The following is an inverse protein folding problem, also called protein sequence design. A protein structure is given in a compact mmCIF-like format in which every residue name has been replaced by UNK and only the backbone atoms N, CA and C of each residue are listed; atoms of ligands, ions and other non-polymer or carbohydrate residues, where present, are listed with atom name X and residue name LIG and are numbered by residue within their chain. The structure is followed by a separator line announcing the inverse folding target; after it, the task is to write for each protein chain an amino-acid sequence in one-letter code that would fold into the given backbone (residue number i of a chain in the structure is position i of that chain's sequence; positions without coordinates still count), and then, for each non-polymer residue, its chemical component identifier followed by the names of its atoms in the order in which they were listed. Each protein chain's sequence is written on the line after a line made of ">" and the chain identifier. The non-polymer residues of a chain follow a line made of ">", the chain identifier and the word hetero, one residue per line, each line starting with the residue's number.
data_IF_066673850966
#
_entry.id   IF_066673850966
#
_cell.length_a   1.000
_cell.length_b   1.000
_cell.length_c   1.000
_cell.angle_alpha   90.00
_cell.angle_beta   90.00
_cell.angle_gamma   90.00
#
_symmetry.space_group_name_H-M   'P 1'
#
loop_
_entity.id
_entity.type
_entity.pdbx_description
1 polymer ?
#
# COMPACT_ATOMS: atom_id res chain seq x y z
N UNK A 1 -68.98 -15.82 12.66
CA UNK A 1 -68.69 -13.93 13.02
C UNK A 1 -66.77 -14.39 13.52
N UNK A 2 -66.26 -14.49 12.59
CA UNK A 2 -64.66 -14.47 13.22
C UNK A 2 -64.10 -12.59 13.20
N UNK A 3 -64.02 -12.15 14.03
CA UNK A 3 -63.13 -10.59 14.36
C UNK A 3 -61.94 -10.89 13.52
N UNK A 4 -61.36 -10.14 13.04
CA UNK A 4 -59.88 -9.82 12.09
C UNK A 4 -59.68 -8.42 13.10
N UNK A 5 -58.68 -8.75 14.40
CA UNK A 5 -58.08 -7.31 14.96
C UNK A 5 -56.60 -7.30 13.94
N UNK A 6 -56.96 -5.57 13.47
CA UNK A 6 -55.63 -5.69 12.43
C UNK A 6 -54.84 -4.63 13.31
N UNK A 7 -53.66 -5.19 13.86
CA UNK A 7 -52.71 -4.55 14.55
C UNK A 7 -51.77 -3.55 13.82
N UNK A 8 -51.80 -2.56 13.64
CA UNK A 8 -51.34 -1.70 13.03
C UNK A 8 -50.10 -1.01 13.64
N UNK A 9 -48.73 -2.38 13.13
CA UNK A 9 -47.87 -1.22 13.87
C UNK A 9 -47.11 -0.03 13.38
N UNK A 10 -46.93 0.15 13.90
CA UNK A 10 -46.45 2.10 13.36
C UNK A 10 -45.01 2.02 13.79
N UNK A 11 -44.10 1.49 12.70
CA UNK A 11 -42.60 1.72 12.20
C UNK A 11 -42.29 3.25 12.43
N UNK A 12 -42.09 3.98 13.65
CA UNK A 12 -41.25 5.04 13.70
C UNK A 12 -39.90 5.37 13.31
N UNK A 13 -40.04 5.63 11.93
CA UNK A 13 -38.70 5.71 11.07
C UNK A 13 -37.61 6.92 12.04
N UNK A 14 -36.60 6.86 13.10
CA UNK A 14 -36.30 8.20 13.43
C UNK A 14 -34.95 8.41 11.64
N UNK A 15 -35.57 9.18 11.29
CA UNK A 15 -34.82 10.17 10.30
C UNK A 15 -33.85 11.13 10.72
N UNK A 16 -32.72 11.08 11.34
CA UNK A 16 -31.88 11.53 11.92
C UNK A 16 -31.48 12.69 10.15
N UNK A 17 -32.18 13.89 10.20
CA UNK A 17 -31.82 14.54 9.22
C UNK A 17 -30.11 15.42 9.59
N UNK A 18 -29.37 15.02 8.58
CA UNK A 18 -28.28 15.71 7.85
C UNK A 18 -27.73 17.03 8.29
N UNK A 19 -27.27 17.63 9.74
CA UNK A 19 -26.73 19.10 9.38
C UNK A 19 -25.96 19.57 8.91
N UNK A 20 -26.43 20.30 7.05
CA UNK A 20 -25.19 21.14 6.95
C UNK A 20 -25.51 22.53 7.41
N UNK A 21 -23.97 22.76 7.72
CA UNK A 21 -23.71 24.24 8.31
C UNK A 21 -23.53 24.83 6.84
N UNK A 22 -24.04 26.50 6.51
CA UNK A 22 -23.57 27.72 5.88
C UNK A 22 -22.41 27.61 6.56
N UNK A 23 -21.43 28.51 5.63
CA UNK A 23 -20.06 29.13 5.95
C UNK A 23 -20.39 29.94 7.49
N UNK A 24 -21.16 30.66 7.55
CA UNK A 24 -21.46 31.88 8.55
C UNK A 24 -21.48 31.20 9.77
N UNK A 25 -22.26 30.08 9.62
CA UNK A 25 -22.34 29.20 10.86
C UNK A 25 -21.63 28.55 11.38
N UNK A 26 -20.53 27.77 10.33
CA UNK A 26 -19.52 27.16 10.98
C UNK A 26 -18.50 27.76 11.34
N UNK A 27 -18.30 29.15 11.29
CA UNK A 27 -17.45 30.19 11.59
C UNK A 27 -17.78 30.94 12.71
N UNK A 28 -18.84 30.94 12.90
CA UNK A 28 -19.77 31.07 14.59
C UNK A 28 -19.52 29.62 15.49
N UNK A 29 -19.50 28.83 14.91
CA UNK A 29 -19.56 27.80 15.96
C UNK A 29 -17.86 27.52 16.46
N UNK A 30 -16.97 27.79 15.21
CA UNK A 30 -15.53 27.17 15.58
C UNK A 30 -14.97 28.38 16.49
N UNK A 31 -15.53 29.75 16.68
CA UNK A 31 -14.89 30.78 17.08
C UNK A 31 -15.57 30.18 18.37
N UNK A 32 -16.97 30.01 19.06
CA UNK A 32 -17.51 29.78 20.30
C UNK A 32 -16.73 28.37 20.86
N UNK A 33 -16.41 27.14 20.16
CA UNK A 33 -15.48 26.30 20.83
C UNK A 33 -14.53 26.55 20.97
N UNK A 34 -13.52 27.30 19.95
CA UNK A 34 -12.50 28.12 20.18
C UNK A 34 -12.19 28.99 21.91
N UNK A 35 -13.29 30.21 22.02
CA UNK A 35 -13.54 30.41 23.18
C UNK A 35 -13.52 29.46 24.61
N UNK A 36 -14.46 28.64 24.45
CA UNK A 36 -14.56 27.79 25.47
C UNK A 36 -13.36 26.76 25.43
N UNK A 37 -12.59 26.13 24.74
CA UNK A 37 -11.64 25.08 24.75
C UNK A 37 -10.50 25.69 24.80
N UNK A 38 -9.96 26.56 23.91
CA UNK A 38 -8.54 27.36 23.77
C UNK A 38 -8.91 28.81 24.89
N UNK A 39 -9.77 29.04 24.79
CA UNK A 39 -10.01 30.67 25.82
C UNK A 39 -9.62 31.80 24.76
N UNK A 40 -9.98 31.45 23.37
CA UNK A 40 -9.70 31.91 22.42
C UNK A 40 -8.31 32.64 22.44
N UNK A 41 -7.24 32.33 22.91
CA UNK A 41 -6.13 32.51 22.84
C UNK A 41 -5.29 31.12 21.66
N UNK A 42 -4.39 31.76 21.02
CA UNK A 42 -3.45 31.21 20.00
C UNK A 42 -2.51 30.13 20.37
N UNK A 43 -2.04 30.22 21.69
CA UNK A 43 -1.33 29.70 22.42
C UNK A 43 -2.15 28.12 22.48
N UNK A 44 -3.38 28.25 22.61
CA UNK A 44 -4.35 27.13 22.58
C UNK A 44 -4.89 26.32 21.69
N UNK A 45 -4.43 27.33 20.39
CA UNK A 45 -4.56 25.96 19.38
C UNK A 45 -3.97 24.80 19.10
N UNK A 46 -2.72 24.83 19.44
CA UNK A 46 -2.41 23.62 19.54
C UNK A 46 -1.41 23.20 21.07
N UNK A 47 -1.62 22.76 21.74
CA UNK A 47 -0.91 22.57 23.61
C UNK A 47 -1.13 21.82 24.07
N UNK A 48 -0.34 21.07 24.71
CA UNK A 48 0.08 19.83 25.46
C UNK A 48 -0.34 20.53 27.02
N UNK A 49 -1.07 19.94 27.61
CA UNK A 49 -1.39 20.40 29.05
C UNK A 49 -0.34 19.92 30.17
N UNK A 50 0.02 19.96 30.80
CA UNK A 50 0.94 19.37 32.13
C UNK A 50 0.12 17.87 32.84
N UNK A 51 0.65 16.94 32.16
CA UNK A 51 0.67 15.70 32.94
C UNK A 51 -0.84 14.82 31.69
N UNK A 52 -0.53 15.81 30.30
CA UNK A 52 -1.33 14.83 28.99
C UNK A 52 -0.36 14.78 28.26
N UNK A 53 -0.76 13.25 27.61
CA UNK A 53 -0.01 12.69 26.64
C UNK A 53 -0.32 13.24 25.46
N UNK A 54 -1.58 13.65 24.94
CA UNK A 54 -2.13 14.25 23.65
C UNK A 54 -2.41 15.54 23.58
N UNK A 55 -1.94 16.10 22.32
CA UNK A 55 -2.58 17.46 22.06
C UNK A 55 -4.12 17.94 22.25
N UNK A 56 -4.18 18.50 23.05
CA UNK A 56 -5.26 19.53 23.06
C UNK A 56 -4.99 20.46 21.73
N UNK A 57 -6.51 19.96 20.46
CA UNK A 57 -6.65 21.46 19.19
C UNK A 57 -7.42 22.27 19.95
N UNK A 58 -7.39 23.25 19.65
CA UNK A 58 -8.82 24.35 20.25
C UNK A 58 -9.92 24.62 19.73
N UNK A 59 -10.42 23.45 18.77
CA UNK A 59 -11.54 22.83 18.48
C UNK A 59 -11.86 21.51 19.27
N UNK A 60 -11.12 21.15 19.84
CA UNK A 60 -11.48 19.31 20.64
C UNK A 60 -10.43 18.75 20.56
N UNK A 61 -10.48 17.79 21.41
CA UNK A 61 -9.45 16.30 22.17
C UNK A 61 -9.47 15.87 20.73
N UNK A 62 -8.57 15.89 20.15
CA UNK A 62 -8.11 14.69 19.32
C UNK A 62 -6.67 13.53 20.37
N UNK A 63 -7.21 12.35 20.43
CA UNK A 63 -6.26 11.65 20.81
C UNK A 63 -5.60 10.35 19.67
N UNK A 64 -4.48 11.21 19.25
CA UNK A 64 -3.55 10.37 18.79
C UNK A 64 -2.44 9.98 19.72
N UNK A 65 -1.88 8.73 19.36
CA UNK A 65 -0.53 8.18 19.98
C UNK A 65 0.37 9.10 20.83
N UNK A 66 0.10 9.34 21.85
CA UNK A 66 1.19 10.47 22.01
C UNK A 66 2.55 10.59 22.00
N UNK A 67 3.36 11.76 22.01
CA UNK A 67 4.92 11.40 21.72
C UNK A 67 5.61 10.67 23.10
N UNK A 68 6.29 9.57 22.86
CA UNK A 68 6.63 8.94 23.94
C UNK A 68 5.68 7.41 24.37
N UNK A 69 4.61 7.39 23.59
CA UNK A 69 4.22 6.17 23.65
C UNK A 69 4.61 5.13 22.45
N UNK A 70 4.74 3.79 22.56
CA UNK A 70 5.46 2.90 21.93
C UNK A 70 4.50 1.77 21.62
N UNK A 71 3.55 1.79 21.91
CA UNK A 71 2.41 0.49 21.97
C UNK A 71 2.23 0.35 20.76
N UNK A 72 1.67 1.45 19.70
CA UNK A 72 1.60 1.01 18.23
C UNK A 72 2.97 0.48 17.75
N UNK A 73 4.13 1.55 17.76
CA UNK A 73 5.15 0.63 17.34
C UNK A 73 5.91 -0.92 17.85
N UNK A 74 5.31 -0.94 19.20
CA UNK A 74 5.34 -2.70 19.54
C UNK A 74 4.67 -3.41 19.11
N UNK A 75 3.11 -2.78 18.56
CA UNK A 75 2.28 -3.44 17.69
C UNK A 75 2.79 -3.73 16.46
N UNK A 76 3.04 -3.06 15.83
CA UNK A 76 3.40 -3.06 14.52
C UNK A 76 4.62 -4.07 13.92
N UNK A 77 5.71 -3.78 15.22
CA UNK A 77 7.02 -4.52 15.21
C UNK A 77 6.34 -6.05 15.76
N UNK A 78 5.78 -6.08 16.53
CA UNK A 78 5.14 -7.80 16.85
C UNK A 78 4.47 -8.26 15.92
N UNK A 79 3.80 -7.48 14.93
CA UNK A 79 3.07 -8.19 13.73
C UNK A 79 4.02 -7.78 12.37
N UNK A 80 5.26 -7.91 12.60
CA UNK A 80 5.52 -7.75 10.69
C UNK A 80 5.31 -9.34 10.28
N UNK A 81 5.84 -10.71 11.21
CA UNK A 81 5.57 -11.97 10.96
C UNK A 81 4.53 -11.84 10.44
N UNK A 82 3.15 -11.75 10.87
CA UNK A 82 1.85 -11.91 10.32
C UNK A 82 1.70 -10.95 9.09
N UNK A 83 2.44 -9.91 8.81
CA UNK A 83 2.27 -9.20 8.07
C UNK A 83 3.24 -9.72 6.44
N UNK A 84 4.08 -10.43 6.73
CA UNK A 84 5.35 -10.94 5.97
C UNK A 84 4.19 -12.47 5.03
N UNK A 85 3.29 -13.59 6.22
CA UNK A 85 2.92 -14.08 5.58
C UNK A 85 1.88 -13.94 4.99
N UNK A 86 1.46 -13.06 4.89
CA UNK A 86 -0.12 -12.37 4.32
C UNK A 86 0.87 -11.85 2.82
N UNK A 87 1.64 -11.50 2.50
CA UNK A 87 2.61 -10.95 1.54
C UNK A 87 3.40 -12.53 1.28
N UNK A 88 3.22 -13.19 1.19
CA UNK A 88 3.96 -14.80 1.10
C UNK A 88 2.67 -15.13 0.32
N UNK A 89 1.21 -15.62 1.11
CA UNK A 89 0.13 -16.15 0.56
C UNK A 89 -0.52 -14.75 -0.80
N UNK A 90 0.01 -13.98 -0.51
CA UNK A 90 -0.73 -13.02 -2.25
C UNK A 90 0.30 -13.40 -3.02
N UNK A 91 2.03 -13.76 -3.14
CA UNK A 91 2.41 -13.98 -3.59
C UNK A 91 2.02 -15.60 -4.40
N UNK A 92 1.90 -15.90 -3.92
CA UNK A 92 1.82 -17.82 -3.97
C UNK A 92 0.14 -17.57 -4.93
N UNK A 93 -0.57 -16.37 -4.86
CA UNK A 93 -1.95 -16.06 -5.62
C UNK A 93 -1.31 -15.42 -7.13
N UNK A 94 -0.09 -14.68 -6.97
CA UNK A 94 0.52 -13.73 -8.01
C UNK A 94 0.80 -14.46 -9.26
N UNK A 95 1.87 -15.78 -9.28
CA UNK A 95 2.14 -16.32 -10.28
C UNK A 95 0.57 -16.85 -11.02
N UNK A 96 -0.30 -17.53 -10.88
CA UNK A 96 -1.09 -17.81 -11.63
C UNK A 96 -2.07 -16.50 -11.86
N UNK A 97 -2.41 -15.78 -11.41
CA UNK A 97 -2.82 -14.49 -11.91
C UNK A 97 -2.04 -13.66 -13.27
N UNK A 98 -0.49 -13.78 -12.77
CA UNK A 98 -0.15 -13.39 -14.00
C UNK A 98 0.02 -14.59 -15.07
N UNK A 99 -0.12 -15.62 -14.81
CA UNK A 99 0.21 -16.36 -16.43
C UNK A 99 -1.09 -16.57 -16.87
N UNK A 100 -2.38 -16.07 -16.11
CA UNK A 100 -3.88 -16.33 -16.54
C UNK A 100 -3.89 -15.33 -17.76
N UNK A 101 -3.19 -13.73 -17.61
CA UNK A 101 -2.78 -12.77 -17.88
C UNK A 101 -2.17 -12.84 -20.12
N UNK A 102 -1.77 -14.24 -19.54
CA UNK A 102 -0.64 -14.72 -21.00
C UNK A 102 -1.12 -15.53 -22.04
N UNK A 103 -1.81 -15.13 -22.95
CA UNK A 103 -2.19 -15.93 -23.97
C UNK A 103 -1.22 -17.07 -24.80
N UNK A 104 0.39 -16.46 -24.65
CA UNK A 104 1.20 -17.94 -25.56
C UNK A 104 1.55 -18.52 -23.98
N UNK A 105 1.62 -19.88 -24.63
CA UNK A 105 1.90 -20.97 -23.53
C UNK A 105 3.77 -20.96 -23.53
N UNK A 106 4.67 -20.55 -24.13
CA UNK A 106 6.03 -20.41 -24.12
C UNK A 106 5.94 -19.61 -23.42
N UNK A 107 5.19 -17.91 -23.09
CA UNK A 107 5.71 -17.40 -22.47
C UNK A 107 5.32 -17.51 -21.01
N UNK A 108 3.96 -18.42 -20.99
CA UNK A 108 3.63 -18.69 -19.17
C UNK A 108 4.57 -19.49 -19.09
N UNK A 109 5.45 -20.49 -19.94
CA UNK A 109 6.18 -21.65 -19.62
C UNK A 109 7.50 -20.57 -19.12
N UNK A 110 7.96 -19.81 -19.87
CA UNK A 110 9.20 -19.26 -19.77
C UNK A 110 9.28 -18.79 -18.14
N UNK A 111 7.83 -17.55 -17.64
CA UNK A 111 8.01 -16.68 -17.07
C UNK A 111 7.84 -17.65 -15.79
N UNK A 112 7.12 -19.19 -15.22
CA UNK A 112 7.14 -20.18 -14.44
C UNK A 112 8.31 -20.75 -14.15
N UNK A 113 9.17 -20.86 -15.09
CA UNK A 113 10.57 -21.51 -15.47
C UNK A 113 11.74 -20.36 -14.43
N UNK A 114 11.57 -18.74 -14.96
CA UNK A 114 12.23 -18.05 -14.32
C UNK A 114 11.66 -17.35 -13.11
N UNK A 115 10.98 -17.47 -12.79
CA UNK A 115 10.01 -17.26 -11.26
C UNK A 115 10.47 -18.16 -10.11
N UNK A 116 10.72 -19.87 -10.55
CA UNK A 116 11.08 -20.69 -9.65
C UNK A 116 12.25 -20.52 -9.75
N UNK A 117 13.25 -20.46 -10.67
CA UNK A 117 14.62 -20.13 -10.65
C UNK A 117 15.43 -18.66 -9.55
N UNK A 118 13.78 -17.91 -9.47
CA UNK A 118 14.47 -16.71 -8.47
C UNK A 118 14.20 -17.51 -7.21
N UNK A 119 13.39 -18.07 -7.37
CA UNK A 119 12.16 -18.46 -5.68
C UNK A 119 12.77 -19.67 -5.10
N UNK A 120 13.48 -20.56 -5.30
CA UNK A 120 14.30 -21.67 -5.06
C UNK A 120 15.59 -21.93 -5.24
N UNK A 121 16.62 -22.65 -4.41
CA UNK A 121 17.68 -23.31 -4.63
C UNK A 121 17.65 -24.56 -5.11
N UNK A 122 18.71 -24.92 -6.03
CA UNK A 122 19.15 -25.95 -6.70
C UNK A 122 18.70 -26.75 -6.24
N UNK A 123 18.31 -27.40 -4.79
CA UNK A 123 17.89 -28.41 -4.50
C UNK A 123 16.26 -27.83 -4.22
N UNK A 124 15.75 -27.32 -5.13
CA UNK A 124 13.95 -27.14 -4.80
C UNK A 124 13.95 -26.52 -3.46
N UNK A 125 14.97 -26.64 -2.46
CA UNK A 125 14.48 -25.97 -1.18
C UNK A 125 13.76 -24.27 -1.53
N UNK A 126 13.30 -23.65 -0.31
CA UNK A 126 12.97 -21.78 -0.59
C UNK A 126 14.19 -21.09 -1.05
N UNK A 127 14.70 -20.30 -1.37
CA UNK A 127 15.24 -19.36 -0.82
C UNK A 127 14.91 -18.51 -0.64
N UNK A 128 15.16 -18.06 0.80
CA UNK A 128 14.88 -16.67 1.43
C UNK A 128 14.86 -15.37 0.46
N UNK A 129 16.16 -15.08 0.27
CA UNK A 129 16.19 -14.12 -0.76
C UNK A 129 15.40 -13.79 -1.89
N UNK A 130 15.09 -15.24 -2.65
CA UNK A 130 14.56 -15.61 -3.51
C UNK A 130 13.11 -15.04 -3.43
N UNK A 131 12.16 -15.64 -2.31
CA UNK A 131 11.14 -15.30 -1.78
C UNK A 131 10.83 -13.37 -1.31
N UNK A 132 11.95 -13.05 -0.95
CA UNK A 132 11.47 -11.80 -0.48
C UNK A 132 11.80 -10.85 -1.84
N UNK A 133 13.17 -11.33 -2.54
CA UNK A 133 12.60 -10.23 -3.47
C UNK A 133 11.65 -10.51 -4.85
N UNK A 134 10.81 -11.17 -4.45
CA UNK A 134 9.73 -11.72 -5.47
C UNK A 134 8.68 -10.73 -4.79
N UNK A 135 8.19 -10.91 -3.85
CA UNK A 135 7.29 -10.46 -2.20
C UNK A 135 7.59 -9.02 -2.45
N UNK A 136 8.98 -8.63 -2.29
CA UNK A 136 9.08 -6.97 -2.17
C UNK A 136 8.71 -6.37 -3.80
N UNK A 137 9.03 -7.25 -4.56
CA UNK A 137 9.01 -6.32 -5.80
C UNK A 137 7.70 -6.30 -5.84
N UNK A 138 6.55 -7.08 -5.71
CA UNK A 138 5.35 -7.06 -6.22
C UNK A 138 5.01 -6.19 -4.97
N UNK A 139 5.32 -5.93 -3.49
CA UNK A 139 4.76 -4.61 -2.96
C UNK A 139 5.15 -3.37 -3.21
N UNK A 140 6.24 -3.06 -4.47
CA UNK A 140 6.80 -1.79 -4.50
C UNK A 140 6.65 -1.19 -6.22
N UNK A 141 5.94 -2.27 -7.05
CA UNK A 141 5.91 -1.97 -8.42
C UNK A 141 4.79 -2.49 -8.94
N UNK A 142 4.18 -3.98 -8.03
CA UNK A 142 3.12 -4.73 -8.68
C UNK A 142 3.47 -6.14 -9.86
N UNK A 143 2.13 -6.63 -10.18
CA UNK A 143 2.61 -7.84 -10.74
C UNK A 143 2.59 -7.82 -12.42
N UNK A 144 1.97 -6.61 -13.09
CA UNK A 144 2.51 -5.87 -14.07
C UNK A 144 1.46 -6.72 -14.84
N UNK A 145 0.00 -7.03 -14.12
CA UNK A 145 -1.02 -7.66 -15.34
C UNK A 145 -1.98 -6.78 -15.79
N UNK A 146 -2.35 -5.35 -14.68
CA UNK A 146 -2.66 -3.86 -14.37
C UNK A 146 -2.93 -3.50 -15.64
N UNK A 147 -3.76 -2.36 -16.32
CA UNK A 147 -3.84 -1.73 -17.61
C UNK A 147 -3.02 -0.77 -16.49
N UNK A 148 -3.09 -0.18 -15.80
CA UNK A 148 -2.46 0.89 -15.09
C UNK A 148 -0.97 1.15 -14.52
N UNK A 149 -0.87 -0.46 -14.78
CA UNK A 149 1.16 -0.64 -15.06
C UNK A 149 1.68 -0.44 -15.71
N UNK A 150 1.02 0.49 -16.97
CA UNK A 150 1.58 0.36 -18.00
C UNK A 150 2.17 2.04 -18.71
N UNK A 151 2.76 2.29 -19.55
CA UNK A 151 3.30 3.02 -19.81
C UNK A 151 3.11 2.84 -21.49
N UNK A 152 2.50 3.38 -22.45
CA UNK A 152 2.53 3.20 -24.19
C UNK A 152 2.32 1.80 -24.58
N UNK A 153 1.49 0.95 -23.61
CA UNK A 153 1.78 -0.67 -23.41
C UNK A 153 2.70 -1.39 -22.61
N UNK A 154 3.39 -1.44 -22.30
CA UNK A 154 5.07 -1.12 -21.83
C UNK A 154 4.92 -1.24 -20.61
N UNK A 155 4.75 -2.85 -19.61
CA UNK A 155 4.46 -2.73 -17.94
C UNK A 155 5.63 -2.59 -17.29
N UNK A 156 5.42 -2.58 -16.01
CA UNK A 156 7.19 -2.58 -15.57
C UNK A 156 6.86 -3.37 -13.94
N UNK A 157 5.82 -4.14 -14.16
CA UNK A 157 5.45 -5.01 -12.37
C UNK A 157 6.43 -6.74 -12.76
N UNK A 158 6.05 -7.13 -12.34
CA UNK A 158 6.85 -8.08 -11.84
C UNK A 158 6.83 -9.71 -13.39
N UNK A 159 6.23 -9.27 -13.66
CA UNK A 159 5.73 -9.93 -14.77
C UNK A 159 7.16 -9.55 -16.33
N UNK A 160 7.12 -8.68 -16.38
CA UNK A 160 8.08 -7.58 -17.25
C UNK A 160 9.19 -8.02 -16.80
N UNK A 161 9.65 -8.07 -15.61
CA UNK A 161 11.07 -8.43 -14.84
C UNK A 161 10.87 -9.76 -15.44
N UNK A 162 10.35 -10.88 -14.34
CA UNK A 162 10.79 -11.94 -15.77
C UNK A 162 10.81 -12.45 -16.70
N UNK A 163 10.21 -11.62 -17.41
CA UNK A 163 10.37 -11.67 -18.64
C UNK A 163 11.57 -11.07 -19.77
N UNK A 164 12.24 -10.29 -18.64
CA UNK A 164 13.46 -9.69 -19.03
C UNK A 164 14.98 -9.80 -18.46
N UNK A 165 14.61 -11.21 -17.51
CA UNK A 165 15.59 -11.63 -17.10
C UNK A 165 16.79 -12.08 -17.94
N UNK A 166 18.42 -11.91 -17.81
CA UNK A 166 19.33 -12.23 -18.29
C UNK A 166 19.29 -13.51 -18.37
N UNK A 167 19.63 -14.81 -18.88
CA UNK A 167 19.62 -15.57 -18.61
C UNK A 167 20.80 -16.12 -18.17
N UNK A 168 21.92 -15.78 -18.77
CA UNK A 168 23.63 -15.99 -18.55
C UNK A 168 23.99 -15.08 -17.53
N UNK A 169 23.55 -14.42 -16.68
CA UNK A 169 23.88 -14.01 -15.47
C UNK A 169 23.50 -14.79 -14.48
N UNK A 170 24.69 -16.28 -13.52
CA UNK A 170 24.89 -16.98 -12.74
C UNK A 170 24.24 -16.93 -11.28
N UNK A 171 24.24 -15.17 -11.08
CA UNK A 171 23.28 -15.02 -9.69
C UNK A 171 22.20 -14.52 -10.41
N UNK A 172 21.37 -15.41 -9.97
CA UNK A 172 19.64 -15.09 -10.87
C UNK A 172 19.29 -13.75 -9.71
N UNK A 173 19.14 -13.21 -8.66
CA UNK A 173 18.95 -12.30 -7.69
C UNK A 173 19.44 -11.41 -8.56
N UNK A 174 20.83 -11.36 -8.88
CA UNK A 174 21.36 -10.16 -9.67
C UNK A 174 20.47 -9.52 -10.96
N UNK A 175 20.50 -10.54 -11.68
CA UNK A 175 19.77 -10.86 -13.03
C UNK A 175 18.10 -10.46 -13.17
N UNK A 176 17.78 -10.93 -11.40
CA UNK A 176 16.60 -10.36 -11.64
C UNK A 176 16.78 -8.51 -11.28
N UNK A 177 17.77 -7.93 -10.42
CA UNK A 177 17.44 -6.92 -9.80
C UNK A 177 17.81 -6.24 -10.78
N UNK A 178 18.87 -6.66 -11.89
CA UNK A 178 19.32 -5.63 -13.46
C UNK A 178 18.23 -5.19 -14.32
N UNK A 179 17.32 -6.66 -14.26
CA UNK A 179 16.06 -6.35 -15.15
C UNK A 179 15.42 -5.62 -14.77
N UNK A 180 14.69 -5.57 -13.08
CA UNK A 180 14.03 -4.66 -12.41
C UNK A 180 14.47 -2.83 -12.83
N UNK A 181 15.51 -2.80 -12.43
CA UNK A 181 16.24 -1.43 -13.04
C UNK A 181 16.33 -0.96 -14.39
N UNK A 182 16.51 -2.00 -15.53
CA UNK A 182 15.61 -1.84 -16.83
C UNK A 182 14.56 -1.43 -17.03
N UNK A 183 13.75 -2.15 -16.60
CA UNK A 183 12.04 -2.03 -16.38
C UNK A 183 11.67 -0.64 -15.66
N UNK A 184 12.14 -0.32 -14.60
CA UNK A 184 12.07 1.36 -14.14
C UNK A 184 12.91 2.09 -15.10
N UNK A 185 13.61 1.99 -15.47
CA UNK A 185 14.34 2.70 -16.22
C UNK A 185 13.57 3.35 -18.07
N UNK A 186 13.05 1.81 -18.75
CA UNK A 186 11.86 2.39 -19.32
C UNK A 186 10.73 2.60 -19.11
N UNK A 187 9.82 2.45 -17.41
CA UNK A 187 8.84 3.29 -17.38
C UNK A 187 9.05 4.76 -17.15
N UNK A 188 10.54 5.26 -16.29
CA UNK A 188 10.63 6.60 -16.49
C UNK A 188 10.80 7.06 -18.15
N UNK A 189 11.33 6.84 -19.25
CA UNK A 189 11.69 7.12 -20.30
C UNK A 189 10.05 7.44 -21.15
N UNK A 190 9.27 6.71 -20.35
CA UNK A 190 7.89 6.70 -21.15
C UNK A 190 6.57 7.28 -20.69
N UNK A 191 7.06 7.63 -19.18
CA UNK A 191 6.45 8.35 -18.10
C UNK A 191 5.62 9.48 -18.59
N UNK A 192 4.68 10.51 -18.69
CA UNK A 192 4.66 11.58 -18.99
C UNK A 192 5.39 12.66 -17.99
N UNK A 193 5.85 13.96 -18.74
CA UNK A 193 7.21 14.68 -17.93
C UNK A 193 6.68 15.25 -16.59
N UNK A 194 5.31 15.71 -16.60
CA UNK A 194 4.39 16.34 -15.68
C UNK A 194 4.64 15.39 -14.43
N UNK A 195 4.90 14.05 -14.52
CA UNK A 195 4.70 13.01 -13.14
C UNK A 195 6.07 12.87 -12.60
N UNK A 196 7.41 13.54 -13.40
CA UNK A 196 8.94 13.95 -13.13
C UNK A 196 9.33 12.76 -12.43
N UNK A 197 9.11 11.39 -13.33
CA UNK A 197 9.39 10.50 -12.58
C UNK A 197 11.00 9.90 -12.42
N UNK A 198 11.95 10.68 -12.88
CA UNK A 198 13.03 10.24 -12.95
C UNK A 198 13.71 10.97 -11.44
N UNK A 199 13.13 11.17 -10.80
CA UNK A 199 13.15 11.53 -8.98
C UNK A 199 13.63 10.66 -8.50
N UNK A 200 12.80 9.88 -8.74
CA UNK A 200 12.98 8.60 -7.82
C UNK A 200 13.89 7.62 -8.13
N UNK A 201 14.37 7.32 -9.53
CA UNK A 201 15.35 6.55 -10.20
C UNK A 201 16.37 5.95 -8.65
N UNK A 202 17.52 7.13 -8.59
CA UNK A 202 18.52 6.72 -7.42
C UNK A 202 18.27 6.01 -6.26
N UNK A 203 16.64 6.23 -5.69
CA UNK A 203 16.01 5.53 -5.11
C UNK A 203 15.89 3.83 -4.84
N UNK A 204 15.22 3.78 -6.07
CA UNK A 204 14.90 2.73 -6.93
C UNK A 204 16.08 1.65 -7.00
N UNK A 205 17.59 2.58 -8.06
CA UNK A 205 18.49 1.69 -7.99
C UNK A 205 18.92 1.28 -6.32
N UNK A 206 19.00 1.84 -5.45
CA UNK A 206 19.92 1.60 -4.03
C UNK A 206 18.63 0.26 -3.46
N UNK A 207 17.50 0.28 -3.67
CA UNK A 207 16.65 -0.37 -3.08
C UNK A 207 16.92 -1.60 -4.69
N UNK A 208 16.79 -2.26 -5.48
CA UNK A 208 16.98 -2.78 -6.44
C UNK A 208 18.66 -3.78 -6.24
N UNK A 209 19.60 -2.79 -5.62
CA UNK A 209 21.27 -2.93 -5.15
C UNK A 209 20.72 -4.08 -3.99
N UNK A 210 19.83 -4.10 -2.94
CA UNK A 210 20.46 -4.66 -2.18
C UNK A 210 19.51 -6.40 -2.33
N UNK A 211 19.49 -6.51 -3.10
CA UNK A 211 18.32 -7.78 -3.76
C UNK A 211 19.25 -8.84 -4.04
N UNK A 212 20.57 -8.07 -3.80
CA UNK A 212 21.90 -9.77 -4.71
C UNK A 212 22.78 -9.45 -3.96
N UNK A 213 23.12 -8.19 -3.27
CA UNK A 213 24.41 -7.93 -2.36
C UNK A 213 23.98 -8.70 -0.94
#
# INVERSE_FOLDING_TARGET
>A
MKFIFSFMICLTLLFGSEIKLTKQQADFIAKKVWQNEGAGLDKYLIHWNKGEDFASVGIGHFIWFPKGHTELFSFLKNTMPYQAEFMAQRLSKALPQMLNSITSDKRQILITKRFNEVMHHKNGSINEKGLYVLLDYINFKGEGTLKSERYNNQGWGLLQVLEHINPNEPNKLKAFAQSASTMLSRRIKNSPPARGEERWRKGWNIRLETYWK
#
